data_IF_455487839016
#
_entry.id   IF_455487839016
#
_cell.length_a   1.000
_cell.length_b   1.000
_cell.length_c   1.000
_cell.angle_alpha   90.00
_cell.angle_beta   90.00
_cell.angle_gamma   90.00
#
_symmetry.space_group_name_H-M   'P 1'
#
loop_
_entity.id
_entity.type
_entity.pdbx_description
1 polymer ?
#
# COMPACT_ATOMS: atom_id res chain seq x y z
N UNK A 1 -4.38 14.89 -3.18
CA UNK A 1 -5.37 15.79 -2.79
C UNK A 1 -4.87 15.84 -0.89
N UNK A 2 -5.21 16.75 -0.32
CA UNK A 2 -4.70 16.44 1.12
C UNK A 2 -6.15 16.75 1.99
N UNK A 3 -6.23 15.40 2.62
CA UNK A 3 -6.94 14.61 3.18
C UNK A 3 -8.34 16.07 4.07
N UNK A 4 -9.49 16.00 3.48
CA UNK A 4 -10.42 16.69 4.57
C UNK A 4 -10.62 16.22 5.17
N UNK A 5 -11.46 17.44 6.30
CA UNK A 5 -12.33 16.72 7.62
C UNK A 5 -13.72 15.90 7.28
N UNK A 6 -13.57 14.45 7.76
CA UNK A 6 -14.39 13.58 6.79
C UNK A 6 -14.17 12.34 6.10
N UNK A 7 -13.01 12.66 5.88
CA UNK A 7 -12.33 11.67 4.91
C UNK A 7 -12.13 10.32 5.60
N UNK A 8 -12.34 9.63 5.27
CA UNK A 8 -11.86 7.96 5.64
C UNK A 8 -10.53 8.06 5.47
N UNK A 9 -9.86 7.79 6.58
CA UNK A 9 -8.66 7.70 6.65
C UNK A 9 -8.23 6.80 7.35
N UNK A 10 -6.86 5.91 7.45
CA UNK A 10 -6.95 5.11 8.61
C UNK A 10 -4.88 5.34 8.42
N UNK A 11 -4.99 4.63 9.88
CA UNK A 11 -3.26 4.82 10.61
C UNK A 11 -2.82 3.78 10.44
N UNK A 12 -1.52 3.66 9.75
CA UNK A 12 -0.54 2.49 10.21
C UNK A 12 0.49 2.27 10.46
N UNK A 13 0.93 1.76 10.69
CA UNK A 13 3.06 1.29 10.95
C UNK A 13 3.35 1.72 9.40
N UNK A 14 4.66 2.18 9.54
CA UNK A 14 5.42 2.85 7.78
C UNK A 14 5.96 1.19 8.01
N UNK A 15 6.53 0.38 8.90
CA UNK A 15 7.11 -0.37 8.54
C UNK A 15 6.44 -1.97 9.79
N UNK A 16 6.13 -2.70 8.38
CA UNK A 16 4.94 -4.15 9.35
C UNK A 16 6.42 -5.25 9.04
N UNK A 17 6.03 -6.25 9.79
CA UNK A 17 6.41 -7.67 9.96
C UNK A 17 5.61 -9.03 9.25
N UNK A 18 6.18 -9.38 8.28
CA UNK A 18 5.66 -10.07 7.10
C UNK A 18 4.89 -11.74 8.78
N UNK A 19 3.76 -12.19 8.70
CA UNK A 19 3.56 -13.48 9.03
C UNK A 19 4.24 -14.56 8.88
N UNK A 20 4.69 -15.56 9.63
CA UNK A 20 5.59 -16.53 9.05
C UNK A 20 6.71 -16.66 8.75
N UNK A 21 7.27 -15.51 8.14
CA UNK A 21 8.56 -15.34 7.41
C UNK A 21 9.00 -14.02 8.32
N UNK A 22 8.46 -13.67 9.31
CA UNK A 22 9.29 -12.29 10.03
C UNK A 22 10.05 -11.65 9.52
N UNK A 23 9.82 -11.24 8.52
CA UNK A 23 10.66 -10.39 7.52
C UNK A 23 10.01 -8.98 7.46
N UNK A 24 10.88 -8.19 7.63
CA UNK A 24 10.21 -6.32 7.96
C UNK A 24 10.01 -6.06 6.14
N UNK A 25 8.43 -4.88 6.06
CA UNK A 25 8.02 -4.58 4.73
C UNK A 25 7.93 -3.48 4.91
N UNK A 26 7.83 -2.65 3.98
CA UNK A 26 7.33 -1.27 3.90
C UNK A 26 6.07 -1.33 3.39
N UNK A 27 5.11 -0.48 4.45
CA UNK A 27 3.72 -0.34 3.88
C UNK A 27 3.21 1.18 3.67
N UNK A 28 3.88 1.68 2.75
CA UNK A 28 3.57 3.07 1.90
C UNK A 28 2.66 2.56 0.81
N UNK A 29 2.29 3.73 0.07
CA UNK A 29 2.10 3.21 -1.33
C UNK A 29 2.06 4.57 -1.66
N UNK A 30 2.39 4.96 -3.07
CA UNK A 30 2.47 6.60 -3.45
C UNK A 30 0.96 7.34 -4.02
N UNK A 31 -0.30 6.33 -4.51
CA UNK A 31 -1.39 6.53 -4.79
C UNK A 31 -2.28 6.60 -3.78
N UNK A 32 -2.09 6.33 -2.13
CA UNK A 32 -2.62 5.61 -1.11
C UNK A 32 -2.13 6.32 0.18
N UNK A 33 -0.83 6.52 0.60
CA UNK A 33 -0.43 7.19 1.15
C UNK A 33 -0.47 9.11 1.47
N UNK A 34 -1.08 9.67 2.46
CA UNK A 34 -1.00 11.46 2.43
C UNK A 34 0.30 11.20 3.20
N UNK A 35 0.44 10.93 4.40
CA UNK A 35 1.75 11.85 5.16
C UNK A 35 2.37 10.39 6.20
N UNK A 36 3.33 11.06 6.40
CA UNK A 36 4.04 10.07 7.71
C UNK A 36 3.55 11.27 9.29
N UNK A 37 2.96 10.56 10.11
CA UNK A 37 2.24 11.58 10.94
C UNK A 37 3.48 11.59 11.84
N UNK A 38 4.12 12.62 12.48
CA UNK A 38 5.29 13.17 13.07
C UNK A 38 5.79 14.00 13.10
N UNK A 39 5.43 14.07 11.52
CA UNK A 39 6.84 14.91 11.12
C UNK A 39 5.93 16.09 10.22
N UNK A 40 6.92 17.29 9.46
CA UNK A 40 6.40 18.33 9.10
C UNK A 40 6.16 17.57 7.82
N UNK A 41 5.07 18.88 6.72
CA UNK A 41 4.48 18.22 5.53
C UNK A 41 5.95 17.91 4.35
N UNK A 42 7.12 18.79 4.70
CA UNK A 42 8.15 18.78 3.87
C UNK A 42 8.97 17.78 4.48
N UNK A 43 9.33 17.52 5.95
CA UNK A 43 9.84 16.29 6.08
C UNK A 43 9.47 14.54 5.65
N UNK A 44 8.01 14.77 5.83
CA UNK A 44 7.29 13.60 5.33
C UNK A 44 7.26 12.99 4.11
N UNK A 45 7.06 14.24 2.89
CA UNK A 45 7.39 14.42 1.91
C UNK A 45 8.90 14.10 1.06
N UNK A 46 9.73 14.31 1.63
CA UNK A 46 11.35 14.27 1.73
C UNK A 46 11.47 12.77 1.73
N UNK A 47 10.53 12.29 3.13
CA UNK A 47 11.06 10.23 3.41
C UNK A 47 10.26 9.80 2.37
N UNK A 48 8.55 10.06 2.23
CA UNK A 48 7.75 9.16 1.20
C UNK A 48 9.11 8.82 -0.06
N UNK A 49 9.22 10.18 -0.49
CA UNK A 49 9.93 10.33 -1.73
C UNK A 49 10.70 8.86 -1.57
N UNK A 50 11.97 9.27 -0.97
CA UNK A 50 13.12 8.59 -0.71
C UNK A 50 12.59 6.79 -0.44
N UNK A 51 11.90 6.49 0.06
CA UNK A 51 11.02 4.95 0.37
C UNK A 51 10.49 5.03 -0.69
N UNK A 52 10.02 5.53 -1.40
CA UNK A 52 9.10 4.94 -3.11
C UNK A 52 10.47 4.90 -3.95
N UNK A 53 11.71 5.63 -4.15
CA UNK A 53 13.23 5.30 -4.56
C UNK A 53 13.27 4.09 -4.72
N UNK A 54 13.47 3.34 -2.97
CA UNK A 54 13.36 2.07 -2.89
C UNK A 54 12.44 0.69 -3.60
N UNK A 55 11.49 1.32 -3.29
CA UNK A 55 10.27 0.45 -3.75
C UNK A 55 10.15 0.32 -5.65
N UNK A 56 10.03 1.25 -5.95
CA UNK A 56 10.18 1.38 -7.43
C UNK A 56 11.16 1.35 -8.29
N UNK A 57 12.58 0.98 -7.55
CA UNK A 57 13.76 0.48 -8.51
C UNK A 57 13.79 -0.50 -9.48
N UNK A 58 14.20 -0.17 -10.65
CA UNK A 58 13.29 -1.34 -11.53
C UNK A 58 13.74 -2.85 -11.49
N UNK A 59 15.24 -2.97 -10.32
CA UNK A 59 15.43 -4.58 -9.87
C UNK A 59 14.46 -5.09 -9.18
N UNK A 60 13.37 -4.29 -8.87
CA UNK A 60 12.04 -4.53 -7.40
C UNK A 60 11.09 -4.58 -8.26
N UNK A 61 10.56 -4.30 -9.83
CA UNK A 61 9.72 -4.51 -10.58
C UNK A 61 9.74 -5.65 -11.61
N UNK A 62 8.26 -6.50 -11.32
CA UNK A 62 8.00 -7.79 -11.78
C UNK A 62 7.16 -7.43 -13.20
N UNK A 63 7.04 -7.19 -13.89
CA UNK A 63 5.96 -6.91 -15.11
C UNK A 63 5.87 -8.40 -15.84
N UNK A 64 4.17 -8.47 -15.81
CA UNK A 64 3.92 -9.81 -17.08
C UNK A 64 3.07 -10.03 -17.40
N UNK A 65 4.01 -10.41 -18.85
CA UNK A 65 3.35 -10.09 -19.91
C UNK A 65 2.02 -11.55 -20.32
N UNK A 66 0.97 -11.13 -19.67
CA UNK A 66 -0.26 -11.97 -19.94
C UNK A 66 -0.60 -12.48 -20.94
N UNK A 67 -0.61 -13.93 -20.96
CA UNK A 67 -1.31 -14.69 -21.83
C UNK A 67 -2.60 -15.91 -21.69
N UNK A 68 -2.91 -16.39 -22.52
CA UNK A 68 -4.84 -17.26 -21.94
C UNK A 68 -4.39 -18.30 -21.26
N UNK A 69 -4.86 -17.95 -19.74
CA UNK A 69 -4.53 -19.47 -19.35
C UNK A 69 -4.05 -19.15 -17.94
N UNK A 70 -3.09 -17.22 -18.02
CA UNK A 70 -2.24 -17.10 -16.80
C UNK A 70 -3.15 -17.19 -16.00
N UNK A 71 -2.22 -17.27 -14.73
CA UNK A 71 -3.27 -17.25 -12.88
C UNK A 71 -2.20 -16.67 -12.58
N UNK A 72 -1.93 -15.52 -11.84
CA UNK A 72 -1.06 -14.93 -11.08
C UNK A 72 -1.53 -14.57 -9.69
N UNK A 73 -0.46 -15.42 -8.60
CA UNK A 73 -1.12 -14.87 -7.05
C UNK A 73 -0.12 -14.41 -6.26
N UNK A 74 -0.46 -13.67 -5.77
CA UNK A 74 0.78 -12.83 -4.74
C UNK A 74 0.31 -12.27 -3.71
N UNK A 75 0.93 -12.80 -2.61
CA UNK A 75 0.68 -11.50 -1.17
C UNK A 75 0.55 -10.63 -1.30
N UNK A 76 -0.26 -9.79 -0.93
CA UNK A 76 -1.29 -8.89 -1.11
C UNK A 76 -0.94 -7.54 0.16
N UNK A 77 0.11 -8.39 0.97
CA UNK A 77 0.80 -7.26 2.18
C UNK A 77 2.03 -6.72 2.16
N UNK A 78 2.82 -7.81 1.47
CA UNK A 78 4.11 -7.58 0.53
C UNK A 78 4.20 -7.11 -0.68
N UNK A 79 3.67 -6.71 -1.19
CA UNK A 79 3.35 -6.58 -2.56
C UNK A 79 2.45 -5.31 -3.14
N UNK A 80 3.16 -4.16 -3.83
CA UNK A 80 2.37 -3.33 -4.33
C UNK A 80 2.51 -3.46 -6.02
N UNK A 81 1.01 -3.52 -6.58
CA UNK A 81 0.91 -3.54 -8.61
C UNK A 81 0.09 -2.47 -8.78
N UNK A 82 0.47 -2.24 -10.02
CA UNK A 82 -0.45 -1.39 -10.86
C UNK A 82 -0.61 -2.05 -12.08
N UNK A 83 -1.43 -1.61 -12.43
CA UNK A 83 -1.92 -1.62 -14.23
C UNK A 83 -1.25 -0.57 -15.27
N UNK A 84 -0.26 -1.26 -15.84
CA UNK A 84 -0.12 -0.68 -17.57
C UNK A 84 -0.95 -0.10 -18.13
N UNK A 85 0.05 0.17 -19.17
CA UNK A 85 -1.11 0.95 -20.18
C UNK A 85 -2.19 -0.33 -20.94
N UNK A 86 -3.35 0.19 -20.79
CA UNK A 86 -4.65 -1.13 -21.69
C UNK A 86 -4.20 -0.43 -22.81
N UNK A 87 -3.71 -1.16 -24.10
CA UNK A 87 -3.30 -0.97 -25.44
C UNK A 87 -4.56 -1.12 -26.17
N UNK A 88 -4.72 -1.37 -27.78
CA UNK A 88 -5.98 -1.28 -28.59
C UNK A 88 -6.58 -2.54 -27.82
N UNK A 89 -8.41 -2.42 -27.77
CA UNK A 89 -8.95 -3.18 -27.54
C UNK A 89 -9.66 -3.83 -26.07
N UNK A 90 -10.39 -4.45 -25.88
CA UNK A 90 -10.91 -5.03 -24.66
C UNK A 90 -9.96 -6.01 -23.92
N UNK A 91 -9.31 -5.56 -22.39
CA UNK A 91 -8.81 -6.62 -21.22
C UNK A 91 -9.73 -7.08 -20.47
N UNK A 92 -10.12 -7.79 -19.85
CA UNK A 92 -11.24 -8.63 -19.32
C UNK A 92 -9.69 -9.50 -18.37
N UNK A 93 -9.53 -9.20 -16.80
CA UNK A 93 -9.87 -10.05 -15.74
C UNK A 93 -10.48 -10.36 -14.59
N UNK A 94 -10.03 -11.37 -13.93
CA UNK A 94 -10.82 -12.29 -12.96
C UNK A 94 -10.09 -11.69 -11.55
N UNK A 95 -10.91 -11.14 -10.78
CA UNK A 95 -9.82 -11.20 -8.86
C UNK A 95 -10.40 -11.74 -8.58
N UNK A 96 -9.84 -12.68 -7.30
CA UNK A 96 -10.34 -12.72 -6.25
C UNK A 96 -9.28 -12.85 -4.84
N UNK A 97 -10.02 -11.95 -3.90
CA UNK A 97 -9.26 -11.79 -2.59
C UNK A 97 -9.47 -12.79 -1.94
N UNK A 98 -8.15 -13.59 -1.21
CA UNK A 98 -8.42 -14.75 -0.55
C UNK A 98 -7.94 -14.25 0.74
N UNK A 99 -8.93 -13.99 2.01
CA UNK A 99 -8.27 -13.80 3.31
C UNK A 99 -8.77 -15.09 4.32
N UNK A 100 -7.46 -15.46 5.24
CA UNK A 100 -8.26 -16.10 6.44
C UNK A 100 -8.55 -14.98 7.36
N UNK A 101 -8.42 -13.96 7.52
CA UNK A 101 -8.67 -13.20 8.77
C UNK A 101 -9.78 -11.91 8.14
N UNK A 102 -10.36 -11.13 8.82
CA UNK A 102 -11.03 -9.65 8.09
C UNK A 102 -9.69 -8.97 8.75
N UNK A 103 -9.98 -7.65 8.26
CA UNK A 103 -8.91 -6.70 8.04
C UNK A 103 -9.01 -6.37 9.63
N UNK A 104 -9.59 -6.16 10.80
CA UNK A 104 -9.13 -5.77 11.79
C UNK A 104 -8.67 -6.70 12.93
N UNK A 105 -9.08 -8.23 12.28
CA UNK A 105 -8.15 -9.19 13.06
C UNK A 105 -6.31 -9.40 12.77
N UNK A 106 -6.41 -9.09 11.16
CA UNK A 106 -5.03 -8.95 10.44
C UNK A 106 -4.43 -7.91 11.19
N UNK A 107 -4.79 -6.48 11.54
CA UNK A 107 -4.15 -5.29 11.74
C UNK A 107 -4.95 -4.76 12.87
N UNK A 108 -4.43 -5.32 14.58
CA UNK A 108 -5.89 -4.94 15.60
C UNK A 108 -4.73 -3.85 16.03
N UNK A 109 -3.64 -2.96 15.65
CA UNK A 109 -2.94 -2.40 15.78
C UNK A 109 -3.33 -0.94 14.92
N UNK A 110 -4.24 -1.33 13.96
CA UNK A 110 -4.25 -0.03 12.58
C UNK A 110 -5.77 1.10 13.74
N UNK A 111 -6.00 2.18 13.73
CA UNK A 111 -6.73 2.65 13.91
C UNK A 111 -7.32 3.53 12.98
N UNK A 112 -8.68 3.22 12.50
CA UNK A 112 -10.02 3.57 11.89
C UNK A 112 -10.23 4.51 12.47
N UNK A 113 -9.98 6.01 12.26
CA UNK A 113 -10.79 7.15 12.80
C UNK A 113 -10.72 9.15 12.26
N UNK A 114 -11.36 9.51 12.31
CA UNK A 114 -11.99 10.82 11.75
C UNK A 114 -11.01 11.85 11.84
N UNK A 115 -10.14 11.47 12.85
CA UNK A 115 -9.02 12.59 13.74
C UNK A 115 -8.42 11.88 14.53
N UNK A 116 -7.06 11.22 13.52
CA UNK A 116 -5.90 10.74 14.18
C UNK A 116 -4.74 11.36 14.00
N UNK A 117 -4.11 12.28 15.07
CA UNK A 117 -2.71 12.73 15.44
C UNK A 117 -2.29 11.50 16.49
N UNK A 118 -0.97 11.13 16.46
CA UNK A 118 -0.33 10.46 16.47
C UNK A 118 0.59 9.47 16.65
N UNK A 119 2.32 9.27 16.43
CA UNK A 119 3.50 9.17 15.99
C UNK A 119 4.10 8.20 15.37
N UNK A 120 4.82 8.01 14.04
CA UNK A 120 5.26 7.03 13.08
C UNK A 120 3.70 5.96 12.03
N UNK A 121 2.70 6.67 12.22
CA UNK A 121 2.06 6.15 11.25
C UNK A 121 1.47 6.67 10.28
N UNK A 122 1.18 6.92 9.18
CA UNK A 122 0.96 6.60 7.60
C UNK A 122 -1.01 6.65 7.66
N UNK A 123 -1.39 7.83 6.98
CA UNK A 123 -2.57 7.33 7.02
C UNK A 123 -2.81 7.23 5.05
N UNK A 124 -2.86 5.85 5.28
CA UNK A 124 -3.71 6.02 3.74
C UNK A 124 -5.36 5.98 3.37
N UNK A 125 -5.65 6.61 2.63
CA UNK A 125 -6.98 6.51 1.85
C UNK A 125 -7.40 5.43 1.47
N UNK A 126 -8.61 4.96 2.26
CA UNK A 126 -9.16 3.55 1.92
C UNK A 126 -10.21 3.56 0.70
#
# INVERSE_FOLDING_TARGET
EDLQAGDLCTVHPVVRTQEGTGRPYLFVNENMTACIIGLSEADSDALLSELFSYLYVDVAVYDHDWRRGDLVVWDNMALQHARGAVGEGARTLQRVTCTRFTYLEQYPADTVGEDLHNANLLVAAG
#
